data_IF_734008800516
#
_entry.id   IF_734008800516
#
_cell.length_a   1.000
_cell.length_b   1.000
_cell.length_c   1.000
_cell.angle_alpha   90.00
_cell.angle_beta   90.00
_cell.angle_gamma   90.00
#
_symmetry.space_group_name_H-M   'P 1'
#
loop_
_entity.id
_entity.type
_entity.pdbx_description
1 polymer ?
#
# COMPACT_ATOMS: atom_id res chain seq x y z
N UNK A 1 1.82 -76.08 -58.78
CA UNK A 1 1.32 -75.53 -57.43
C UNK A 1 1.67 -74.26 -57.32
N UNK A 2 1.42 -72.98 -57.41
CA UNK A 2 1.02 -71.72 -57.23
C UNK A 2 0.33 -71.10 -56.05
N UNK A 3 0.85 -70.91 -54.98
CA UNK A 3 0.97 -69.80 -54.18
C UNK A 3 0.77 -68.22 -53.98
N UNK A 4 -0.36 -67.92 -54.23
CA UNK A 4 -1.03 -66.67 -54.27
C UNK A 4 -0.81 -65.85 -53.09
N UNK A 5 -0.05 -65.24 -52.67
CA UNK A 5 -0.12 -64.48 -51.18
C UNK A 5 -1.14 -63.00 -51.56
N UNK A 6 -1.60 -62.81 -50.98
CA UNK A 6 -2.12 -61.89 -50.42
C UNK A 6 -1.87 -61.23 -49.12
N UNK A 7 -1.38 -59.74 -49.54
CA UNK A 7 -1.07 -58.90 -48.55
C UNK A 7 -1.84 -57.89 -48.62
N UNK A 8 -2.61 -58.13 -47.56
CA UNK A 8 -3.59 -57.31 -46.91
C UNK A 8 -2.81 -56.71 -45.92
N UNK A 9 -2.22 -54.95 -46.07
CA UNK A 9 -1.40 -54.65 -45.10
C UNK A 9 -2.47 -53.45 -44.13
N UNK A 10 -2.87 -54.55 -43.25
CA UNK A 10 -3.90 -53.88 -41.33
C UNK A 10 -2.46 -53.76 -40.85
N UNK A 11 -1.93 -52.47 -40.68
CA UNK A 11 -1.13 -52.26 -39.71
C UNK A 11 -2.06 -51.22 -38.66
N UNK A 12 -2.21 -51.41 -37.69
CA UNK A 12 -2.70 -50.00 -36.63
C UNK A 12 -1.56 -49.04 -37.01
N UNK A 13 -0.43 -48.51 -37.17
CA UNK A 13 0.57 -47.48 -37.00
C UNK A 13 0.78 -46.79 -38.71
N UNK A 14 0.51 -47.34 -39.39
CA UNK A 14 0.85 -46.89 -40.65
C UNK A 14 -0.31 -45.35 -40.82
N UNK A 15 0.16 -43.88 -41.10
CA UNK A 15 -0.55 -42.99 -41.53
C UNK A 15 -0.02 -42.44 -42.68
N UNK A 16 -0.78 -42.63 -44.03
CA UNK A 16 -0.13 -42.13 -45.58
C UNK A 16 0.11 -40.79 -45.49
N UNK A 17 0.82 -40.20 -45.14
CA UNK A 17 1.29 -38.98 -45.41
C UNK A 17 0.34 -37.81 -46.80
N UNK A 18 -0.36 -38.13 -47.43
CA UNK A 18 -1.12 -37.70 -48.71
C UNK A 18 -2.82 -37.05 -48.43
N UNK A 19 -3.12 -37.30 -47.37
CA UNK A 19 -4.82 -36.98 -47.14
C UNK A 19 -4.96 -35.77 -46.10
N UNK A 20 -3.96 -35.08 -46.20
CA UNK A 20 -4.33 -33.19 -45.39
C UNK A 20 -4.65 -32.51 -46.50
N UNK A 21 -6.06 -32.51 -46.78
CA UNK A 21 -6.81 -31.02 -47.16
C UNK A 21 -8.11 -31.95 -47.39
N UNK A 22 -8.86 -32.12 -46.01
CA UNK A 22 -10.03 -31.31 -46.00
C UNK A 22 -10.19 -30.75 -44.88
N UNK A 23 -10.77 -29.78 -44.32
CA UNK A 23 -11.75 -28.49 -43.27
C UNK A 23 -12.28 -29.85 -42.67
N UNK A 24 -12.02 -29.99 -41.16
CA UNK A 24 -13.42 -29.79 -40.08
C UNK A 24 -13.31 -28.89 -38.86
N UNK A 25 -13.56 -27.92 -39.14
CA UNK A 25 -14.34 -27.34 -38.13
C UNK A 25 -15.07 -28.12 -36.39
N UNK A 26 -14.46 -27.98 -36.10
CA UNK A 26 -15.07 -29.10 -34.40
C UNK A 26 -14.72 -27.98 -33.54
N UNK A 27 -15.90 -27.41 -33.26
CA UNK A 27 -16.26 -26.32 -31.74
C UNK A 27 -15.88 -27.64 -30.54
N UNK A 28 -14.92 -27.40 -30.25
CA UNK A 28 -14.81 -28.09 -28.95
C UNK A 28 -15.26 -27.02 -27.85
N UNK A 29 -16.36 -27.79 -27.31
CA UNK A 29 -16.96 -27.40 -25.76
C UNK A 29 -16.43 -26.90 -24.70
N UNK A 30 -17.21 -25.96 -24.29
CA UNK A 30 -16.93 -24.79 -22.58
C UNK A 30 -16.03 -25.21 -22.28
N UNK A 31 -14.86 -24.77 -21.49
CA UNK A 31 -14.59 -24.76 -20.01
C UNK A 31 -15.39 -23.50 -19.73
N UNK A 32 -15.83 -22.66 -18.87
CA UNK A 32 -16.39 -21.60 -18.31
C UNK A 32 -15.50 -20.61 -17.44
N UNK A 33 -14.85 -20.02 -18.07
CA UNK A 33 -14.25 -18.96 -17.46
C UNK A 33 -13.92 -17.70 -17.78
N UNK A 34 -16.02 -17.40 -17.37
CA UNK A 34 -16.29 -16.13 -17.15
C UNK A 34 -15.38 -14.74 -17.47
N UNK A 35 -13.97 -15.13 -17.00
CA UNK A 35 -13.24 -14.16 -16.66
C UNK A 35 -12.00 -13.75 -17.93
N UNK A 36 -12.09 -15.02 -19.09
CA UNK A 36 -11.01 -14.82 -19.95
C UNK A 36 -11.87 -14.27 -21.47
N UNK A 37 -13.73 -14.37 -21.39
CA UNK A 37 -14.25 -13.69 -22.28
C UNK A 37 -14.34 -12.06 -21.99
N UNK A 38 -14.46 -12.11 -20.93
CA UNK A 38 -14.29 -10.22 -20.47
C UNK A 38 -12.68 -9.40 -21.07
N UNK A 39 -11.91 -10.10 -20.62
CA UNK A 39 -10.54 -9.95 -20.64
C UNK A 39 -10.79 -9.63 -22.31
N UNK A 40 -10.75 -10.79 -23.32
CA UNK A 40 -10.78 -11.05 -24.78
C UNK A 40 -11.94 -9.82 -25.22
N UNK A 41 -13.08 -9.36 -25.04
CA UNK A 41 -14.13 -8.80 -24.96
C UNK A 41 -13.45 -7.46 -24.99
N UNK A 42 -12.48 -7.07 -24.14
CA UNK A 42 -12.13 -5.56 -23.41
C UNK A 42 -11.13 -5.80 -24.52
N UNK A 43 -10.20 -6.72 -24.81
CA UNK A 43 -9.21 -6.11 -25.99
C UNK A 43 -9.32 -6.30 -27.17
N UNK A 44 -10.47 -6.65 -27.75
CA UNK A 44 -11.24 -6.61 -29.00
C UNK A 44 -11.72 -5.57 -28.92
N UNK A 45 -13.10 -5.25 -28.06
CA UNK A 45 -13.01 -3.37 -28.45
C UNK A 45 -12.28 -2.39 -27.92
N UNK A 46 -11.25 -2.76 -27.30
CA UNK A 46 -9.54 -1.68 -27.15
C UNK A 46 -9.10 -1.74 -28.86
N UNK A 47 -9.01 -2.51 -29.35
CA UNK A 47 -8.64 -2.99 -30.93
C UNK A 47 -9.60 -2.22 -31.62
N UNK A 48 -10.54 -2.36 -31.47
CA UNK A 48 -11.91 -1.51 -32.36
C UNK A 48 -11.92 0.00 -32.45
N UNK A 49 -11.47 0.05 -30.83
CA UNK A 49 -11.62 1.72 -30.37
C UNK A 49 -10.35 2.65 -31.21
N UNK A 50 -9.06 1.56 -31.50
CA UNK A 50 -7.90 2.07 -32.10
C UNK A 50 -7.87 1.36 -33.50
N UNK A 51 -9.01 1.88 -34.43
CA UNK A 51 -8.14 1.79 -36.03
C UNK A 51 -7.34 2.44 -36.39
N UNK A 52 -6.43 2.09 -36.99
CA UNK A 52 -5.18 2.44 -37.86
C UNK A 52 -4.18 3.17 -36.73
N UNK A 53 -2.83 3.12 -37.11
CA UNK A 53 -1.93 4.07 -36.35
C UNK A 53 -2.01 5.54 -36.81
N UNK A 54 -3.03 6.19 -36.44
CA UNK A 54 -3.17 7.26 -36.92
C UNK A 54 -2.65 8.11 -35.19
N UNK A 55 -2.05 9.42 -35.56
CA UNK A 55 -1.57 10.09 -34.33
C UNK A 55 -2.45 10.79 -33.71
N UNK A 56 -3.82 10.76 -34.23
CA UNK A 56 -4.88 11.05 -33.86
C UNK A 56 -5.54 9.95 -32.31
N UNK A 57 -5.07 8.75 -32.61
CA UNK A 57 -5.70 7.59 -32.48
C UNK A 57 -4.30 7.59 -30.63
N UNK A 58 -3.35 7.60 -30.52
CA UNK A 58 -2.40 8.08 -29.74
C UNK A 58 -2.56 9.19 -28.65
N UNK A 59 -3.05 10.31 -28.96
CA UNK A 59 -3.43 11.50 -28.49
C UNK A 59 -4.90 11.11 -27.65
N UNK A 60 -5.80 10.31 -27.93
CA UNK A 60 -7.05 9.84 -27.55
C UNK A 60 -6.52 9.00 -26.26
N UNK A 61 -5.28 7.89 -26.65
CA UNK A 61 -4.79 7.05 -25.28
C UNK A 61 -4.48 8.19 -24.36
N UNK A 62 -3.26 8.89 -24.13
CA UNK A 62 -2.77 9.71 -23.83
C UNK A 62 -3.51 10.48 -22.93
N UNK A 63 -4.92 10.93 -23.28
CA UNK A 63 -5.96 12.25 -22.85
C UNK A 63 -6.76 11.01 -21.49
N UNK A 64 -6.74 10.03 -22.25
CA UNK A 64 -7.93 9.15 -21.05
C UNK A 64 -6.32 8.51 -20.15
N UNK A 65 -5.56 8.18 -20.41
CA UNK A 65 -4.11 8.16 -19.05
C UNK A 65 -3.98 9.20 -18.08
N UNK A 66 -4.25 10.46 -18.89
CA UNK A 66 -4.18 11.59 -18.49
C UNK A 66 -5.27 11.99 -16.97
N UNK A 67 -6.39 11.42 -17.69
CA UNK A 67 -7.64 11.62 -17.21
C UNK A 67 -7.98 10.46 -15.81
N UNK A 68 -7.26 9.39 -15.87
CA UNK A 68 -7.24 8.35 -15.08
C UNK A 68 -5.83 8.70 -13.42
N UNK A 69 -5.24 9.46 -14.08
CA UNK A 69 -4.01 9.91 -13.60
C UNK A 69 -4.36 10.69 -12.92
N UNK A 70 -5.25 11.90 -13.02
CA UNK A 70 -5.70 13.14 -12.56
C UNK A 70 -6.62 12.86 -11.48
N UNK A 71 -7.38 11.51 -12.02
CA UNK A 71 -8.63 11.26 -10.95
C UNK A 71 -8.21 10.35 -9.44
N UNK A 72 -6.59 9.88 -9.90
CA UNK A 72 -5.67 9.30 -8.54
C UNK A 72 -5.63 10.33 -7.21
N UNK A 73 -5.91 12.04 -7.22
CA UNK A 73 -5.55 12.60 -6.72
C UNK A 73 -6.85 12.88 -5.12
N UNK A 74 -7.52 12.01 -5.60
CA UNK A 74 -8.33 12.01 -4.26
C UNK A 74 -8.09 11.77 -3.38
N UNK A 75 -8.05 12.55 -1.98
CA UNK A 75 -7.81 11.17 -0.71
C UNK A 75 -8.98 11.74 0.62
N UNK A 76 -8.92 11.27 1.69
CA UNK A 76 -9.62 11.12 2.30
C UNK A 76 -8.49 11.75 4.06
N UNK A 77 -9.09 12.64 4.50
CA UNK A 77 -9.06 12.70 5.62
C UNK A 77 -9.52 12.59 6.91
N UNK A 78 -9.35 11.46 8.06
CA UNK A 78 -9.82 11.32 8.96
C UNK A 78 -10.10 12.30 10.05
N UNK A 79 -10.99 11.71 11.10
CA UNK A 79 -11.51 13.17 11.84
C UNK A 79 -10.61 13.12 12.71
N UNK A 80 -9.68 12.07 13.23
CA UNK A 80 -8.28 12.28 14.12
C UNK A 80 -6.77 12.42 13.37
N UNK A 81 -7.13 12.93 12.20
CA UNK A 81 -6.04 13.18 11.39
C UNK A 81 -6.68 14.57 10.82
N UNK A 82 -4.65 15.35 10.77
CA UNK A 82 -4.57 16.30 9.76
C UNK A 82 -3.83 16.07 8.52
N UNK A 83 -4.28 16.66 7.47
CA UNK A 83 -3.52 16.05 5.86
C UNK A 83 -2.44 17.10 5.77
N UNK A 84 -1.52 17.13 6.09
CA UNK A 84 -0.18 17.69 5.70
C UNK A 84 0.04 17.68 4.24
N UNK A 85 -0.16 18.49 3.03
CA UNK A 85 0.30 18.46 1.82
C UNK A 85 1.70 18.87 1.44
N UNK A 86 2.16 18.68 1.31
CA UNK A 86 3.67 18.83 0.16
C UNK A 86 3.77 18.37 -1.29
N UNK A 87 4.77 19.40 -1.90
CA UNK A 87 4.85 19.74 -2.88
C UNK A 87 6.62 19.33 -3.44
N UNK A 88 6.98 18.69 -4.47
CA UNK A 88 7.87 18.11 -4.41
C UNK A 88 8.85 18.36 -2.96
N UNK A 89 8.58 17.85 -1.65
CA UNK A 89 8.80 17.82 -0.53
C UNK A 89 8.75 19.67 0.41
N UNK A 90 8.00 20.68 0.04
CA UNK A 90 8.08 21.91 0.34
C UNK A 90 6.65 21.55 0.76
N UNK A 91 6.47 22.57 2.10
CA UNK A 91 5.11 22.47 2.55
C UNK A 91 4.03 23.57 1.66
N UNK A 92 3.08 23.01 1.76
CA UNK A 92 1.66 23.65 0.76
C UNK A 92 0.87 24.30 1.60
N UNK A 93 0.20 23.14 2.03
CA UNK A 93 -1.12 23.69 2.97
C UNK A 93 -1.27 22.47 4.28
N UNK A 94 -2.13 22.82 5.10
CA UNK A 94 -2.40 21.65 6.25
C UNK A 94 -4.12 21.89 5.49
N UNK A 95 -4.65 20.71 5.65
CA UNK A 95 -6.02 20.07 5.11
C UNK A 95 -7.07 19.81 6.74
N UNK A 96 -8.18 19.93 7.03
CA UNK A 96 -9.23 19.23 8.05
C UNK A 96 -9.40 18.24 7.25
N UNK A 97 -10.07 17.54 8.22
CA UNK A 97 -11.59 16.43 8.10
C UNK A 97 -12.15 16.87 6.87
N UNK A 98 -11.95 15.47 6.05
CA UNK A 98 -12.87 15.93 4.83
C UNK A 98 -12.23 15.17 3.75
N UNK A 99 -12.77 15.23 2.64
CA UNK A 99 -12.43 14.62 1.00
C UNK A 99 -11.94 15.74 0.39
N UNK A 100 -10.80 15.84 0.18
CA UNK A 100 -9.68 16.86 -0.61
C UNK A 100 -9.36 16.20 -2.03
N UNK A 101 -8.89 17.14 -2.73
CA UNK A 101 -8.20 16.82 -4.00
C UNK A 101 -6.40 17.40 -3.47
N UNK A 102 -5.59 16.24 -4.21
CA UNK A 102 -3.73 16.94 -4.13
C UNK A 102 -3.65 16.43 -5.57
N UNK A 103 -2.54 17.34 -6.25
CA UNK A 103 -1.81 16.52 -7.72
C UNK A 103 -1.63 15.50 -7.38
N UNK A 104 -2.04 14.25 -8.50
CA UNK A 104 -1.34 12.87 -7.83
C UNK A 104 0.49 13.13 -8.46
N UNK A 105 0.76 11.21 -7.02
CA UNK A 105 1.99 11.62 -7.65
C UNK A 105 2.40 11.42 -8.40
N UNK A 106 4.04 12.20 -8.82
CA UNK A 106 5.21 12.83 -7.83
C UNK A 106 5.11 14.11 -7.60
N UNK A 107 4.00 15.04 -7.77
CA UNK A 107 4.16 16.27 -8.08
C UNK A 107 3.75 16.21 -6.09
N UNK A 108 2.41 15.86 -5.61
CA UNK A 108 2.46 16.57 -4.13
C UNK A 108 2.43 14.88 -3.36
N UNK A 109 2.79 14.89 -2.31
CA UNK A 109 2.47 13.92 -1.31
C UNK A 109 1.57 14.86 -0.11
N UNK A 110 0.92 13.17 0.36
CA UNK A 110 0.29 13.52 1.69
C UNK A 110 0.31 12.93 2.77
N UNK A 111 0.73 13.80 4.14
CA UNK A 111 0.93 13.04 5.01
C UNK A 111 -0.20 12.94 5.99
N UNK A 112 -0.87 11.99 6.93
CA UNK A 112 -1.56 12.52 7.70
C UNK A 112 -1.82 12.05 9.01
N UNK A 113 -0.66 12.73 10.08
CA UNK A 113 -0.59 12.01 11.45
C UNK A 113 -1.86 12.78 12.06
N UNK A 114 -1.76 11.66 13.29
CA UNK A 114 -3.06 11.74 14.58
C UNK A 114 -2.98 12.87 15.27
N UNK A 115 -3.70 13.81 14.98
CA UNK A 115 -2.96 15.52 15.97
C UNK A 115 -4.44 14.76 17.17
N UNK A 116 -5.41 14.12 17.39
CA UNK A 116 -6.70 13.74 18.38
C UNK A 116 -6.04 12.78 18.96
N UNK A 117 -4.79 11.99 18.55
CA UNK A 117 -4.62 10.96 19.06
C UNK A 117 -3.79 11.45 20.84
N UNK A 118 -4.32 10.49 21.58
CA UNK A 118 -3.27 10.86 23.07
C UNK A 118 -2.18 9.51 22.83
N UNK A 119 -0.92 10.31 22.59
CA UNK A 119 0.55 9.31 22.56
C UNK A 119 0.87 8.79 23.83
N UNK A 120 1.62 7.93 23.96
CA UNK A 120 2.31 8.35 25.85
C UNK A 120 3.03 7.68 25.18
N UNK A 121 4.23 8.09 26.18
CA UNK A 121 5.89 7.76 26.60
C UNK A 121 5.53 7.39 27.71
N UNK A 122 6.54 6.09 28.39
CA UNK A 122 6.62 5.46 29.35
C UNK A 122 7.90 5.17 29.91
N UNK A 123 8.23 6.03 31.10
CA UNK A 123 9.98 5.88 31.29
C UNK A 123 10.08 4.97 32.68
N UNK A 124 11.28 4.53 32.70
CA UNK A 124 11.09 3.48 33.97
C UNK A 124 10.59 2.18 33.96
N UNK A 125 9.29 1.65 33.07
CA UNK A 125 8.77 1.14 32.92
C UNK A 125 8.40 0.31 31.46
N UNK A 126 8.44 -0.77 30.60
CA UNK A 126 7.50 -1.11 29.22
C UNK A 126 6.11 -1.82 29.79
N UNK A 127 5.33 -1.61 29.57
CA UNK A 127 4.02 -1.98 29.54
C UNK A 127 3.57 -3.08 27.98
N UNK A 128 3.81 -4.12 28.47
CA UNK A 128 3.40 -5.31 27.18
C UNK A 128 2.38 -5.38 26.27
N UNK A 129 1.98 -4.56 25.68
CA UNK A 129 1.20 -4.47 25.16
C UNK A 129 0.24 -5.21 24.52
N UNK A 130 0.73 -6.82 24.66
CA UNK A 130 0.70 -8.05 23.70
C UNK A 130 -1.18 -7.87 23.82
N UNK A 131 -1.87 -7.88 22.46
CA UNK A 131 -3.47 -8.05 22.62
C UNK A 131 -3.80 -9.17 23.09
N UNK A 132 -3.18 -10.39 23.28
CA UNK A 132 -3.40 -11.69 23.70
C UNK A 132 -3.55 -12.39 25.04
N UNK A 133 -2.88 -11.62 26.10
CA UNK A 133 -1.78 -12.07 27.35
C UNK A 133 -2.99 -11.28 28.18
N UNK A 134 -3.71 -11.37 29.03
CA UNK A 134 -4.51 -11.02 30.38
C UNK A 134 -3.56 -10.74 31.24
N UNK A 135 -1.93 -11.03 31.19
CA UNK A 135 -1.20 -10.89 32.16
C UNK A 135 0.02 -9.77 31.44
N UNK A 136 -0.27 -8.54 31.59
CA UNK A 136 0.45 -7.30 30.99
C UNK A 136 1.04 -7.11 32.67
N UNK A 137 2.21 -8.00 32.70
CA UNK A 137 3.22 -7.62 33.62
C UNK A 137 3.83 -6.26 32.70
N UNK A 138 4.01 -5.11 33.91
CA UNK A 138 4.89 -4.26 33.84
C UNK A 138 6.60 -4.28 33.78
N UNK A 139 7.20 -4.78 32.72
CA UNK A 139 8.57 -5.07 32.83
C UNK A 139 9.44 -3.55 33.43
N UNK A 140 10.42 -3.72 34.77
CA UNK A 140 10.97 -2.25 35.31
C UNK A 140 12.40 -2.29 34.41
N UNK A 141 12.39 -0.98 33.90
CA UNK A 141 13.79 -1.16 33.36
C UNK A 141 14.57 -0.06 34.14
N UNK A 142 15.47 -0.32 35.16
CA UNK A 142 15.97 0.39 36.12
C UNK A 142 17.00 1.66 35.59
N UNK A 143 17.55 1.23 34.96
CA UNK A 143 18.24 2.36 33.65
C UNK A 143 17.73 3.63 33.30
N UNK A 144 16.66 3.37 32.90
CA UNK A 144 15.46 4.50 33.23
C UNK A 144 14.78 5.14 34.40
N UNK A 145 14.58 4.26 34.99
CA UNK A 145 14.21 4.67 36.83
C UNK A 145 14.73 5.21 37.47
N UNK A 146 15.96 5.20 37.29
CA UNK A 146 17.27 5.58 38.58
C UNK A 146 17.86 6.94 37.88
N UNK A 147 17.06 8.21 39.12
CA UNK A 147 17.03 9.47 38.46
C UNK A 147 18.33 10.13 40.27
N UNK A 148 19.05 10.95 39.51
CA UNK A 148 19.68 11.41 40.45
C UNK A 148 18.97 12.81 40.93
N UNK A 149 18.66 13.68 41.68
CA UNK A 149 17.94 14.82 42.52
C UNK A 149 19.19 15.87 42.70
N UNK A 150 18.27 16.89 42.66
CA UNK A 150 19.70 17.74 42.95
C UNK A 150 20.42 18.07 44.14
N UNK A 151 19.64 17.20 45.41
CA UNK A 151 20.06 17.13 46.64
C UNK A 151 21.00 15.92 46.55
N UNK A 152 21.33 15.33 45.73
CA UNK A 152 22.01 14.16 45.64
C UNK A 152 21.87 13.02 45.76
N UNK A 153 20.08 12.58 46.38
CA UNK A 153 19.21 11.50 46.54
C UNK A 153 19.35 10.70 45.20
N UNK A 154 19.48 9.64 45.26
CA UNK A 154 19.40 8.31 44.18
C UNK A 154 17.71 8.09 44.13
N UNK A 155 16.76 8.47 43.45
CA UNK A 155 15.40 8.37 43.46
C UNK A 155 15.37 6.89 42.53
N UNK A 156 13.86 6.13 42.46
CA UNK A 156 13.75 5.66 41.70
C UNK A 156 11.82 6.16 40.87
N UNK A 157 11.93 6.71 40.04
CA UNK A 157 10.37 7.25 39.37
C UNK A 157 10.24 6.43 38.11
N UNK A 158 8.86 5.95 38.14
CA UNK A 158 7.97 5.40 37.16
C UNK A 158 7.15 6.35 36.65
N UNK A 159 7.10 7.02 35.92
CA UNK A 159 6.01 8.03 35.26
C UNK A 159 5.48 8.09 33.38
N UNK A 160 4.54 8.30 33.05
CA UNK A 160 3.91 8.11 31.74
C UNK A 160 3.50 9.56 31.46
N UNK A 161 3.89 10.23 30.07
CA UNK A 161 3.94 11.08 29.81
C UNK A 161 2.56 11.12 28.60
N UNK A 162 1.85 11.84 28.81
CA UNK A 162 0.62 11.91 27.90
C UNK A 162 1.17 13.59 26.98
N UNK A 163 0.70 13.11 25.74
CA UNK A 163 0.80 13.98 24.50
C UNK A 163 0.07 13.85 23.72
N UNK A 164 -0.37 15.28 22.88
CA UNK A 164 -1.09 15.36 21.25
C UNK A 164 -0.31 15.98 20.66
N UNK A 165 -0.44 16.16 19.37
CA UNK A 165 0.23 16.82 18.35
C UNK A 165 -0.95 18.17 18.36
N UNK A 166 -0.58 19.36 18.51
CA UNK A 166 -1.23 20.56 18.19
C UNK A 166 -1.44 20.79 17.11
N UNK A 167 -0.36 21.11 16.09
CA UNK A 167 0.02 21.43 14.59
C UNK A 167 0.73 20.25 14.52
N UNK A 168 0.02 19.73 12.82
CA UNK A 168 0.50 18.61 12.31
C UNK A 168 1.94 18.93 11.39
N UNK A 169 1.56 20.46 11.10
CA UNK A 169 3.21 20.89 10.10
C UNK A 169 4.20 20.85 10.84
N UNK A 170 4.23 21.42 12.06
CA UNK A 170 5.47 22.21 13.58
C UNK A 170 5.88 20.68 13.80
N UNK A 171 4.19 19.41 13.98
CA UNK A 171 5.18 18.16 14.17
C UNK A 171 5.85 17.42 13.17
N UNK A 172 5.82 17.40 11.69
CA UNK A 172 6.90 16.67 10.60
C UNK A 172 8.01 17.40 9.69
N UNK A 173 7.66 19.08 10.29
CA UNK A 173 9.20 19.61 10.10
C UNK A 173 9.64 19.91 10.94
N UNK A 174 9.76 20.57 11.93
CA UNK A 174 10.34 21.68 12.95
C UNK A 174 10.87 20.70 14.25
N UNK A 175 10.44 18.92 14.42
CA UNK A 175 10.74 18.49 15.37
C UNK A 175 11.48 17.04 14.50
N UNK A 176 12.87 16.64 14.76
CA UNK A 176 13.20 15.71 13.96
C UNK A 176 12.57 14.08 14.51
N UNK A 177 12.77 14.29 16.21
CA UNK A 177 12.50 12.90 17.01
C UNK A 177 11.58 12.87 17.76
N UNK A 178 10.58 14.05 17.81
CA UNK A 178 9.49 14.27 18.89
C UNK A 178 9.11 13.46 20.23
N UNK A 179 9.13 11.67 19.99
CA UNK A 179 9.26 11.14 21.69
C UNK A 179 10.47 10.97 22.10
N UNK A 180 11.67 11.15 21.65
CA UNK A 180 12.79 11.18 22.53
C UNK A 180 13.18 12.56 23.16
N UNK A 181 12.77 13.95 21.95
CA UNK A 181 12.75 15.13 22.88
C UNK A 181 11.34 15.27 24.08
N UNK A 182 10.30 14.64 23.83
CA UNK A 182 9.34 14.85 24.72
C UNK A 182 10.31 13.80 26.11
N UNK A 183 10.66 12.66 26.12
CA UNK A 183 11.31 12.01 26.95
C UNK A 183 11.75 12.43 27.53
N UNK A 184 13.03 13.00 27.40
CA UNK A 184 14.47 13.91 27.94
C UNK A 184 13.78 15.47 28.66
N UNK A 185 12.66 15.96 28.07
CA UNK A 185 12.20 17.16 28.77
C UNK A 185 11.67 16.47 29.86
N UNK A 186 11.04 15.39 29.74
CA UNK A 186 10.00 14.79 30.74
C UNK A 186 10.68 14.28 32.04
N UNK A 187 12.03 13.39 31.80
CA UNK A 187 13.34 13.60 32.74
C UNK A 187 13.90 14.50 33.39
N UNK A 188 13.98 15.75 32.32
CA UNK A 188 15.20 16.94 33.11
C UNK A 188 14.02 17.50 34.28
N UNK A 189 12.36 17.73 33.76
CA UNK A 189 11.60 18.48 34.55
C UNK A 189 11.65 17.77 35.67
N UNK A 190 11.25 16.09 35.90
CA UNK A 190 10.93 15.36 37.18
C UNK A 190 12.38 15.07 38.15
N UNK A 191 13.70 16.32 37.43
CA UNK A 191 14.78 16.10 38.10
C UNK A 191 14.63 17.43 39.16
N UNK A 192 13.91 18.22 38.69
CA UNK A 192 14.14 19.40 39.46
C UNK A 192 12.63 19.76 41.02
#
# INVERSE_FOLDING_TARGET
>A
MSWSSNNGDDSPWGRNPKDEKKSSNRSSGGSNNNNDDFFDNFQNKLKDMFPNKSPTSISFVIIILLGLWSLSGFYRVGTDEQGVVTRFGEYVRTTEPGLHYHLPYPIETVDKPKVTKVNRIEVGFRTSQSQFSQNSQARQVPEEALMLTGDENIVDLNFTIFWIIDDAKDYLFNVRNPELTIKSIGESAMRE
#
